data_IF_112177310175
#
_entry.id   IF_112177310175
#
_cell.length_a   1.000
_cell.length_b   1.000
_cell.length_c   1.000
_cell.angle_alpha   90.00
_cell.angle_beta   90.00
_cell.angle_gamma   90.00
#
_symmetry.space_group_name_H-M   'P 1'
#
loop_
_entity.id
_entity.type
_entity.pdbx_description
1 polymer ?
#
# COMPACT_ATOMS: atom_id res chain seq x y z
N UNK A 1 -63.32 5.74 -15.36
CA UNK A 1 -63.91 6.86 -16.03
C UNK A 1 -64.11 7.63 -15.49
N UNK A 2 -63.86 9.06 -16.36
CA UNK A 2 -63.91 10.45 -16.63
C UNK A 2 -62.67 11.21 -16.08
N UNK A 3 -61.73 11.62 -16.85
CA UNK A 3 -61.35 12.99 -17.09
C UNK A 3 -62.05 14.33 -16.06
N UNK A 4 -61.67 15.14 -15.64
CA UNK A 4 -62.01 16.45 -16.36
C UNK A 4 -61.68 17.49 -15.16
N UNK A 5 -60.62 17.96 -16.64
CA UNK A 5 -60.99 19.94 -16.45
C UNK A 5 -59.98 20.69 -15.52
N UNK A 6 -59.51 21.66 -15.90
CA UNK A 6 -58.85 22.23 -17.41
C UNK A 6 -59.15 23.69 -16.44
N UNK A 7 -58.39 24.42 -17.11
CA UNK A 7 -58.64 25.91 -17.05
C UNK A 7 -58.67 26.51 -15.74
N UNK A 8 -58.45 28.01 -15.81
CA UNK A 8 -58.34 29.35 -16.08
C UNK A 8 -57.39 30.38 -15.51
N UNK A 9 -56.03 30.93 -15.81
CA UNK A 9 -55.70 31.81 -16.82
C UNK A 9 -56.07 33.10 -15.97
N UNK A 10 -54.78 34.22 -15.71
CA UNK A 10 -54.64 35.80 -15.60
C UNK A 10 -54.87 36.01 -14.45
N UNK A 11 -54.43 37.14 -13.64
CA UNK A 11 -53.57 38.01 -14.17
C UNK A 11 -53.07 39.29 -13.16
N UNK A 12 -51.18 39.06 -14.01
CA UNK A 12 -50.35 40.32 -13.43
C UNK A 12 -50.49 41.42 -12.37
N UNK A 13 -49.71 42.30 -11.90
CA UNK A 13 -49.06 43.17 -11.10
C UNK A 13 -49.53 43.92 -10.10
N UNK A 14 -49.25 44.73 -9.61
CA UNK A 14 -47.87 45.82 -9.84
C UNK A 14 -47.44 45.99 -7.90
N UNK A 15 -46.37 45.94 -7.62
CA UNK A 15 -45.39 47.10 -7.52
C UNK A 15 -44.64 47.43 -6.38
N UNK A 16 -43.39 47.92 -6.73
CA UNK A 16 -42.07 48.13 -6.70
C UNK A 16 -42.07 48.25 -5.08
N UNK A 17 -40.64 47.81 -4.44
CA UNK A 17 -39.98 48.67 -3.69
C UNK A 17 -39.55 47.56 -2.37
N UNK A 18 -38.94 46.93 -2.35
CA UNK A 18 -38.09 46.70 -1.04
C UNK A 18 -36.57 45.90 -1.53
N UNK A 19 -35.55 47.29 -1.11
CA UNK A 19 -34.20 47.17 -1.38
C UNK A 19 -33.61 47.42 0.25
N UNK A 20 -33.70 46.29 0.49
CA UNK A 20 -32.94 46.22 1.95
C UNK A 20 -33.13 44.82 2.33
N UNK A 21 -31.98 43.97 3.00
CA UNK A 21 -32.33 42.84 3.44
C UNK A 21 -32.13 41.26 2.86
N UNK A 22 -31.21 41.24 1.92
CA UNK A 22 -30.32 39.68 1.37
C UNK A 22 -29.46 39.90 2.50
N UNK A 23 -29.00 38.99 3.19
CA UNK A 23 -27.73 39.38 3.85
C UNK A 23 -27.03 38.67 2.79
N UNK A 24 -25.71 39.72 2.59
CA UNK A 24 -24.29 39.13 1.88
C UNK A 24 -24.35 37.56 2.06
N UNK A 25 -24.35 36.60 1.16
CA UNK A 25 -23.71 35.67 0.97
C UNK A 25 -22.24 35.60 0.99
N UNK A 26 -22.02 35.53 2.76
CA UNK A 26 -20.34 35.14 2.63
C UNK A 26 -19.94 34.15 1.89
N UNK A 27 -18.90 35.00 1.27
CA UNK A 27 -17.98 34.27 -0.10
C UNK A 27 -17.73 33.46 0.84
N UNK A 28 -17.67 32.18 0.98
CA UNK A 28 -17.00 30.99 1.69
C UNK A 28 -16.07 30.45 0.79
N UNK A 29 -14.27 30.76 1.34
CA UNK A 29 -13.37 30.91 0.60
C UNK A 29 -13.11 29.76 -0.15
N UNK A 30 -13.79 29.55 -1.62
CA UNK A 30 -13.57 28.87 -2.72
C UNK A 30 -12.33 27.31 -1.57
N UNK A 31 -12.35 26.58 -2.00
CA UNK A 31 -11.35 25.13 -1.36
C UNK A 31 -10.40 25.78 -2.44
N UNK A 32 -9.47 25.78 -1.41
CA UNK A 32 -7.87 26.18 -1.97
C UNK A 32 -7.72 24.71 -2.88
N UNK A 33 -7.65 24.48 -4.28
CA UNK A 33 -7.20 23.43 -5.03
C UNK A 33 -5.96 22.87 -4.05
N UNK A 34 -6.22 21.89 -3.71
CA UNK A 34 -5.04 20.91 -2.90
C UNK A 34 -3.70 21.47 -3.86
N UNK A 35 -2.84 22.04 -3.47
CA UNK A 35 -1.49 22.09 -4.32
C UNK A 35 -1.07 20.96 -4.90
N UNK A 36 -0.27 20.14 -5.85
CA UNK A 36 0.11 19.26 -6.61
C UNK A 36 1.17 18.73 -5.25
N UNK A 37 0.68 17.28 -5.08
CA UNK A 37 2.08 17.02 -3.73
C UNK A 37 2.68 16.40 -4.81
N UNK A 38 3.95 17.33 -3.77
CA UNK A 38 5.28 16.80 -4.66
C UNK A 38 5.71 15.41 -4.64
N UNK A 39 6.42 15.20 -5.44
CA UNK A 39 6.76 13.77 -6.16
C UNK A 39 7.34 13.15 -4.70
N UNK A 40 8.16 13.41 -4.15
CA UNK A 40 9.06 12.81 -3.20
C UNK A 40 7.94 12.83 -2.15
N UNK A 41 7.02 13.47 -2.28
CA UNK A 41 5.97 13.55 -0.69
C UNK A 41 5.36 12.25 -1.36
N UNK A 42 4.85 12.17 -2.73
CA UNK A 42 3.96 10.76 -3.05
C UNK A 42 4.91 9.38 -3.30
N UNK A 43 6.27 9.79 -3.59
CA UNK A 43 7.35 8.88 -3.23
C UNK A 43 7.10 7.86 -1.90
N UNK A 44 7.76 9.01 -0.75
CA UNK A 44 7.70 8.44 0.40
C UNK A 44 5.99 7.83 1.08
N UNK A 45 5.32 8.32 0.88
CA UNK A 45 4.05 8.22 0.80
C UNK A 45 3.55 6.44 0.70
N UNK A 46 4.12 6.43 -0.76
CA UNK A 46 3.66 5.05 -1.58
C UNK A 46 4.76 3.98 -0.57
N UNK A 47 6.22 4.47 -0.10
CA UNK A 47 6.91 2.85 0.15
C UNK A 47 6.46 2.96 1.51
N UNK A 48 6.37 3.95 2.27
CA UNK A 48 6.20 3.50 3.91
C UNK A 48 4.92 2.69 3.43
N UNK A 49 3.51 3.06 3.13
CA UNK A 49 2.13 2.26 2.99
C UNK A 49 2.50 0.48 2.41
N UNK A 50 3.69 0.52 1.72
CA UNK A 50 4.47 -0.39 1.21
C UNK A 50 5.13 -1.46 2.09
N UNK A 51 5.68 -0.83 2.79
CA UNK A 51 6.26 -1.50 3.89
C UNK A 51 5.35 -1.91 5.09
N UNK A 52 4.50 -0.96 5.24
CA UNK A 52 3.57 -1.86 6.27
C UNK A 52 3.06 -2.55 6.10
N UNK A 53 2.62 -2.64 4.61
CA UNK A 53 1.56 -3.95 3.76
C UNK A 53 2.65 -4.85 3.82
N UNK A 54 3.93 -5.02 3.69
CA UNK A 54 5.33 -5.61 3.31
C UNK A 54 5.52 -6.76 5.04
N UNK A 55 5.32 -5.76 5.91
CA UNK A 55 5.57 -6.39 7.02
C UNK A 55 4.29 -6.99 7.48
N UNK A 56 3.55 -6.31 7.54
CA UNK A 56 2.03 -7.32 7.84
C UNK A 56 1.79 -8.79 7.20
N UNK A 57 1.86 -8.89 5.72
CA UNK A 57 2.29 -10.42 5.05
C UNK A 57 3.01 -11.03 5.11
N UNK A 58 4.64 -10.41 5.69
CA UNK A 58 5.37 -11.25 5.85
C UNK A 58 5.47 -11.67 7.45
N UNK A 59 4.77 -11.41 8.14
CA UNK A 59 4.56 -11.70 9.41
C UNK A 59 2.90 -13.02 9.51
N UNK A 60 2.38 -12.42 8.82
CA UNK A 60 1.11 -13.74 8.57
C UNK A 60 2.04 -14.92 7.88
N UNK A 61 2.71 -14.76 6.62
CA UNK A 61 3.58 -15.87 5.85
C UNK A 61 4.50 -16.77 7.18
N UNK A 62 5.09 -16.40 7.92
CA UNK A 62 5.86 -16.90 9.03
C UNK A 62 5.26 -17.55 9.94
N UNK A 63 4.23 -16.90 10.06
CA UNK A 63 3.24 -17.76 11.32
C UNK A 63 2.95 -19.30 10.71
N UNK A 64 2.70 -19.16 9.37
CA UNK A 64 2.30 -20.48 8.26
C UNK A 64 3.17 -21.07 8.32
N UNK A 65 4.92 -21.09 8.07
CA UNK A 65 6.13 -21.45 7.85
C UNK A 65 6.30 -22.28 10.12
N UNK A 66 5.67 -21.37 10.84
CA UNK A 66 5.98 -21.80 12.35
C UNK A 66 5.50 -22.77 12.16
N UNK A 67 4.39 -23.59 11.64
CA UNK A 67 3.40 -24.78 11.83
C UNK A 67 3.69 -25.50 11.51
N UNK A 68 4.69 -25.22 10.18
CA UNK A 68 5.18 -26.81 9.12
C UNK A 68 6.42 -27.33 9.86
N UNK A 69 7.56 -26.31 10.42
CA UNK A 69 8.88 -26.36 11.21
C UNK A 69 8.06 -27.40 12.38
N UNK A 70 7.01 -27.61 13.18
CA UNK A 70 6.66 -28.02 14.27
C UNK A 70 5.82 -29.79 13.41
N UNK A 71 5.94 -29.64 12.58
CA UNK A 71 5.44 -30.84 12.10
C UNK A 71 5.51 -32.05 12.34
N UNK A 72 5.59 -33.33 13.17
CA UNK A 72 6.91 -34.07 13.26
C UNK A 72 7.35 -35.23 11.97
N UNK A 73 6.39 -34.80 11.12
CA UNK A 73 6.15 -35.90 9.74
C UNK A 73 7.98 -35.06 8.75
N UNK A 74 8.12 -33.59 9.53
CA UNK A 74 8.98 -32.67 8.49
C UNK A 74 10.63 -33.33 8.70
N UNK A 75 10.92 -33.53 6.91
CA UNK A 75 12.45 -34.29 7.17
C UNK A 75 13.39 -33.14 7.81
N UNK A 76 14.63 -33.93 8.05
CA UNK A 76 15.55 -33.37 8.24
C UNK A 76 16.15 -31.95 7.22
N UNK A 77 16.39 -32.07 5.99
CA UNK A 77 16.42 -31.23 4.88
C UNK A 77 15.20 -30.08 4.79
N UNK A 78 13.83 -30.22 5.11
CA UNK A 78 13.53 -29.78 4.97
C UNK A 78 13.01 -28.69 5.85
N UNK A 79 13.31 -29.06 7.33
CA UNK A 79 13.49 -28.50 8.51
C UNK A 79 14.36 -27.50 8.66
N UNK A 80 15.72 -27.35 8.38
CA UNK A 80 16.53 -26.30 8.40
C UNK A 80 16.15 -26.03 7.17
N UNK A 81 15.64 -26.11 5.68
CA UNK A 81 15.06 -25.01 4.94
C UNK A 81 14.05 -24.19 5.65
N UNK A 82 13.36 -24.62 6.23
CA UNK A 82 12.21 -23.78 6.64
C UNK A 82 12.32 -22.72 8.61
N UNK A 83 13.63 -23.35 8.68
CA UNK A 83 14.37 -22.73 9.64
C UNK A 83 15.69 -21.54 9.33
N UNK A 84 15.60 -21.95 7.67
CA UNK A 84 16.58 -20.97 7.10
C UNK A 84 15.73 -19.22 6.46
N UNK A 85 14.45 -19.83 6.21
CA UNK A 85 13.14 -19.31 5.66
C UNK A 85 12.72 -18.55 6.97
N UNK A 86 12.80 -18.85 7.63
CA UNK A 86 12.08 -17.88 9.47
C UNK A 86 13.44 -16.64 9.37
N UNK A 87 14.37 -17.27 9.55
CA UNK A 87 15.91 -16.10 9.66
C UNK A 87 15.50 -15.10 8.78
N UNK A 88 15.53 -15.18 6.89
CA UNK A 88 15.72 -14.36 6.21
C UNK A 88 14.15 -13.23 6.26
N UNK A 89 12.96 -14.12 6.41
CA UNK A 89 12.15 -13.54 6.62
C UNK A 89 12.02 -12.40 7.92
N UNK A 90 12.47 -12.82 8.68
CA UNK A 90 13.22 -11.51 10.00
C UNK A 90 14.05 -10.68 9.33
N UNK A 91 14.92 -10.60 9.19
CA UNK A 91 15.93 -10.33 8.24
C UNK A 91 15.05 -9.29 7.52
N UNK A 92 14.28 -9.82 6.27
CA UNK A 92 13.47 -8.54 5.68
C UNK A 92 12.44 -7.76 6.45
N UNK A 93 12.06 -8.14 7.44
CA UNK A 93 11.00 -7.22 8.24
C UNK A 93 11.75 -6.53 8.63
N UNK A 94 13.25 -6.24 9.38
CA UNK A 94 14.44 -5.75 9.88
C UNK A 94 14.47 -4.40 8.26
N UNK A 95 14.51 -5.24 7.55
CA UNK A 95 14.77 -3.85 6.38
C UNK A 95 13.81 -2.95 5.82
N UNK A 96 12.72 -3.94 5.78
CA UNK A 96 11.66 -3.50 5.94
C UNK A 96 11.10 -2.17 6.65
N UNK A 97 11.47 -2.46 8.16
CA UNK A 97 11.55 -1.50 9.24
C UNK A 97 12.81 -0.44 8.44
N UNK A 98 13.55 -0.60 8.50
CA UNK A 98 14.63 0.37 8.28
C UNK A 98 14.67 0.90 7.10
N UNK A 99 14.26 0.40 6.00
CA UNK A 99 13.41 1.32 4.95
C UNK A 99 12.84 2.31 5.41
N UNK A 100 11.59 2.19 6.07
CA UNK A 100 11.16 3.24 6.86
C UNK A 100 11.69 4.43 7.39
N UNK A 101 12.86 4.18 8.45
CA UNK A 101 13.56 5.10 9.30
C UNK A 101 14.51 5.56 7.76
N UNK A 102 15.07 5.26 7.01
CA UNK A 102 15.63 5.37 6.12
C UNK A 102 15.41 6.56 5.37
N UNK A 103 13.96 6.40 4.72
CA UNK A 103 12.90 7.64 4.46
C UNK A 103 13.05 8.99 4.96
N UNK A 104 12.44 8.38 6.46
CA UNK A 104 12.65 9.53 7.22
C UNK A 104 13.65 10.80 7.30
N UNK A 105 14.93 10.26 7.28
CA UNK A 105 16.35 10.67 7.21
C UNK A 105 16.86 11.11 5.54
N UNK A 106 15.69 10.60 5.09
CA UNK A 106 16.09 11.59 3.23
C UNK A 106 17.32 10.37 2.77
N UNK A 107 17.87 9.09 3.29
CA UNK A 107 18.94 8.29 2.90
C UNK A 107 18.91 7.54 1.76
N UNK A 108 18.03 8.15 0.68
CA UNK A 108 17.77 6.90 -0.51
C UNK A 108 18.88 6.09 -0.71
N UNK A 109 20.46 6.05 -0.24
CA UNK A 109 20.89 5.33 -0.93
C UNK A 109 20.50 3.95 -0.09
N UNK A 110 20.21 4.08 1.40
CA UNK A 110 20.04 2.96 2.26
C UNK A 110 18.49 2.76 1.84
N UNK A 111 17.96 3.18 1.37
CA UNK A 111 16.39 2.80 1.02
C UNK A 111 16.21 1.46 0.15
N UNK A 112 17.43 2.29 -1.25
CA UNK A 112 17.88 1.44 -2.26
C UNK A 112 18.52 -0.42 -1.73
N UNK A 113 19.50 0.10 -0.74
CA UNK A 113 19.71 -0.76 0.04
C UNK A 113 19.01 -2.18 0.23
N UNK A 114 18.27 -1.42 1.29
CA UNK A 114 17.15 -2.83 2.02
C UNK A 114 15.88 -2.77 1.04
N UNK A 115 15.39 -2.15 0.18
CA UNK A 115 14.96 -2.78 -0.62
C UNK A 115 15.14 -3.85 -1.83
N UNK A 116 16.11 -4.13 -1.60
CA UNK A 116 16.77 -4.98 -2.64
C UNK A 116 17.27 -6.31 -1.85
N UNK A 117 17.71 -6.04 -0.31
CA UNK A 117 18.04 -6.99 0.19
C UNK A 117 16.12 -7.86 1.08
N UNK A 118 15.30 -6.96 1.30
CA UNK A 118 14.03 -7.74 1.02
C UNK A 118 13.89 -8.76 0.18
N UNK A 119 13.79 -7.97 -1.45
CA UNK A 119 13.68 -9.04 -2.39
C UNK A 119 14.42 -10.28 -2.45
N UNK A 120 16.11 -10.22 -2.21
CA UNK A 120 16.79 -11.11 -1.89
C UNK A 120 16.67 -11.90 -1.02
N UNK A 121 16.42 -11.50 0.62
CA UNK A 121 15.94 -12.47 1.39
C UNK A 121 14.78 -13.65 0.91
N UNK A 122 13.71 -12.59 0.27
CA UNK A 122 12.21 -13.09 0.24
C UNK A 122 12.41 -14.66 -1.03
N UNK A 123 13.86 -14.01 -1.77
CA UNK A 123 13.77 -15.58 -3.07
C UNK A 123 14.29 -16.61 -2.67
N UNK A 124 15.55 -16.20 -1.24
CA UNK A 124 16.54 -16.99 -0.38
C UNK A 124 15.40 -18.50 0.11
N UNK A 125 14.21 -17.64 0.96
CA UNK A 125 13.53 -18.81 1.06
C UNK A 125 13.03 -19.34 0.16
N UNK A 126 12.19 -18.76 -0.92
CA UNK A 126 11.46 -19.43 -1.94
C UNK A 126 11.85 -20.33 -2.93
N UNK A 127 13.52 -20.60 -3.19
CA UNK A 127 14.49 -20.79 -4.05
C UNK A 127 14.53 -22.46 -2.34
N UNK A 128 14.64 -22.36 -1.59
CA UNK A 128 15.14 -23.44 -0.43
C UNK A 128 13.72 -24.09 -0.75
N UNK A 129 12.12 -23.22 -0.34
CA UNK A 129 10.82 -24.45 0.17
C UNK A 129 10.25 -24.70 -1.35
N UNK A 130 10.78 -24.22 -2.57
CA UNK A 130 10.70 -25.09 -3.62
C UNK A 130 11.32 -26.36 -3.77
N UNK A 131 12.96 -26.01 -3.49
CA UNK A 131 13.29 -27.52 -3.54
C UNK A 131 13.27 -28.40 -2.54
N UNK A 132 12.96 -28.47 -1.32
CA UNK A 132 12.37 -29.08 0.04
C UNK A 132 11.15 -29.61 0.01
N UNK A 133 10.35 -28.81 -0.11
CA UNK A 133 9.02 -28.83 0.06
C UNK A 133 8.00 -29.18 -1.27
N UNK A 134 8.23 -28.51 -2.63
CA UNK A 134 7.82 -28.57 -3.77
C UNK A 134 7.26 -27.37 -4.18
N UNK A 135 6.64 -27.51 -5.59
CA UNK A 135 5.60 -26.23 -5.49
C UNK A 135 4.29 -25.81 -4.61
N UNK A 136 4.77 -24.47 -4.13
CA UNK A 136 3.42 -24.62 -3.20
C UNK A 136 2.67 -23.43 -3.60
N UNK A 137 1.32 -22.79 -3.85
CA UNK A 137 0.96 -21.99 -4.82
C UNK A 137 1.16 -20.50 -3.91
N UNK A 138 0.88 -20.89 -2.24
CA UNK A 138 0.70 -19.51 -1.33
C UNK A 138 2.05 -19.06 -1.22
N UNK A 139 3.41 -20.03 -1.01
CA UNK A 139 4.34 -19.80 -1.16
C UNK A 139 4.70 -18.78 -2.49
N UNK A 140 4.11 -19.16 -2.89
CA UNK A 140 4.71 -19.01 -4.94
C UNK A 140 4.27 -17.31 -5.03
N UNK A 141 2.48 -17.09 -4.35
CA UNK A 141 2.12 -16.15 -5.02
C UNK A 141 2.26 -14.85 -4.08
N UNK A 142 3.06 -15.12 -2.28
CA UNK A 142 3.79 -14.64 -1.71
C UNK A 142 4.91 -14.00 -1.92
N UNK A 143 5.83 -15.22 -2.88
CA UNK A 143 6.94 -14.54 -3.60
C UNK A 143 7.14 -13.46 -4.41
N UNK A 144 6.27 -13.78 -5.21
CA UNK A 144 5.58 -12.75 -6.67
C UNK A 144 5.40 -11.02 -6.08
N UNK A 145 3.97 -11.64 -5.33
CA UNK A 145 3.27 -10.36 -4.58
C UNK A 145 5.00 -9.15 -4.14
N UNK A 146 5.80 -10.00 -3.30
CA UNK A 146 6.86 -9.36 -2.63
C UNK A 146 7.64 -8.56 -3.62
N UNK A 147 8.23 -9.53 -4.36
CA UNK A 147 9.09 -9.18 -5.42
C UNK A 147 8.54 -8.02 -6.54
N UNK A 148 7.44 -7.73 -6.74
CA UNK A 148 6.24 -6.92 -7.26
C UNK A 148 6.48 -5.47 -6.24
N UNK A 149 6.43 -5.69 -4.96
CA UNK A 149 5.86 -4.62 -4.29
C UNK A 149 7.41 -3.86 -3.84
N UNK A 150 8.21 -4.47 -3.88
CA UNK A 150 10.01 -3.79 -3.92
C UNK A 150 10.49 -3.33 -5.17
N UNK A 151 10.30 -4.08 -6.39
CA UNK A 151 10.16 -3.49 -7.67
C UNK A 151 9.48 -1.92 -7.87
N UNK A 152 8.17 -1.79 -7.19
CA UNK A 152 7.07 -0.79 -7.46
C UNK A 152 8.00 0.04 -6.65
N UNK A 153 8.43 -0.20 -5.18
CA UNK A 153 9.55 0.99 -4.44
C UNK A 153 10.65 1.41 -4.80
N UNK A 154 11.63 0.78 -5.81
CA UNK A 154 12.20 0.64 -6.26
C UNK A 154 12.16 1.85 -7.56
N UNK A 155 11.37 1.54 -8.25
CA UNK A 155 11.10 2.34 -9.61
C UNK A 155 10.18 3.76 -9.03
N UNK A 156 9.54 4.17 -8.05
CA UNK A 156 9.46 4.86 -7.37
C UNK A 156 10.47 6.15 -6.48
N UNK A 157 11.25 5.36 -6.04
CA UNK A 157 13.00 5.67 -5.65
C UNK A 157 13.85 6.21 -6.83
N UNK A 158 14.14 5.61 -7.52
CA UNK A 158 14.93 6.25 -9.06
C UNK A 158 14.40 7.25 -9.91
N UNK A 159 12.93 7.62 -9.67
CA UNK A 159 11.66 8.61 -9.83
C UNK A 159 12.49 9.71 -9.24
N UNK A 160 12.75 10.23 -8.20
CA UNK A 160 13.31 11.15 -7.77
C UNK A 160 14.45 11.46 -7.34
N UNK A 161 15.55 10.28 -7.77
CA UNK A 161 16.24 10.03 -7.27
C UNK A 161 17.70 10.00 -8.74
N UNK A 162 16.95 10.24 -10.07
CA UNK A 162 17.84 10.43 -11.04
C UNK A 162 17.60 11.67 -11.50
#
# INVERSE_FOLDING_TARGET
>A
MASNIGQVVLVMSIASLLLALFPQAESTPVPEALAPVDSKTQMTRFINSAMILGMQKTREHLQGLETQVKHPATSKPTYDCLETCQDVYEAALDDMKNTIEDLESDNYYKVNMDLTSISANIDTCNVCYREMVGEDLEAKIFSDWATGMTNDCLDKLEAVTS
#
